data_IF_298718759708
#
_entry.id   IF_298718759708
#
_cell.length_a   1.000
_cell.length_b   1.000
_cell.length_c   1.000
_cell.angle_alpha   90.00
_cell.angle_beta   90.00
_cell.angle_gamma   90.00
#
_symmetry.space_group_name_H-M   'P 1'
#
loop_
_entity.id
_entity.type
_entity.pdbx_description
1 polymer ?
#
# COMPACT_ATOMS: atom_id res chain seq x y z
N UNK A 1 -5.65 7.02 69.44
CA UNK A 1 -5.98 6.92 68.08
C UNK A 1 -5.30 7.51 67.40
N UNK A 2 -3.92 6.60 66.68
CA UNK A 2 -3.16 7.33 65.78
C UNK A 2 -3.52 6.78 64.26
N UNK A 3 -3.51 7.90 63.63
CA UNK A 3 -4.16 8.42 62.46
C UNK A 3 -2.61 7.86 61.15
N UNK A 4 -2.92 6.77 60.94
CA UNK A 4 -1.28 6.43 60.08
C UNK A 4 -1.71 7.34 58.50
N UNK A 5 -1.12 8.56 58.23
CA UNK A 5 -1.37 8.75 56.59
C UNK A 5 -0.08 8.02 55.71
N UNK A 6 -0.81 7.41 54.93
CA UNK A 6 -0.59 6.79 53.98
C UNK A 6 -0.01 7.39 53.21
N UNK A 7 1.09 7.95 53.04
CA UNK A 7 2.28 8.57 51.38
C UNK A 7 1.95 8.01 50.39
N UNK A 8 1.41 7.80 49.14
CA UNK A 8 1.98 7.72 48.08
C UNK A 8 2.07 8.12 47.14
N UNK A 9 3.34 7.45 47.23
CA UNK A 9 4.84 8.35 46.59
C UNK A 9 4.10 7.62 45.34
N UNK A 10 3.75 8.36 44.25
CA UNK A 10 3.66 8.47 42.81
C UNK A 10 5.01 8.41 42.35
N UNK A 11 5.81 7.17 42.22
CA UNK A 11 6.82 7.31 41.34
C UNK A 11 6.64 8.00 40.02
N UNK A 12 6.79 8.80 39.60
CA UNK A 12 6.93 9.67 38.39
C UNK A 12 7.90 8.38 37.53
N UNK A 13 7.34 7.44 36.91
CA UNK A 13 8.33 7.08 35.73
C UNK A 13 8.75 7.63 34.41
N UNK A 14 9.90 8.86 34.57
CA UNK A 14 10.17 9.41 33.48
C UNK A 14 10.67 7.81 32.82
N UNK A 15 10.28 7.33 31.81
CA UNK A 15 10.31 6.55 30.87
C UNK A 15 10.86 7.47 29.73
N UNK A 16 12.47 7.86 29.59
CA UNK A 16 13.03 8.27 28.46
C UNK A 16 12.01 8.08 27.51
N UNK A 17 11.60 8.91 26.54
CA UNK A 17 11.17 8.72 25.73
C UNK A 17 12.33 8.55 24.46
N UNK A 18 12.97 7.57 24.61
CA UNK A 18 13.28 6.69 23.34
C UNK A 18 12.82 7.68 22.32
N UNK A 19 13.46 8.71 21.69
CA UNK A 19 13.48 9.22 20.12
C UNK A 19 13.52 8.19 19.64
N UNK A 20 12.52 7.35 18.80
CA UNK A 20 12.36 6.56 18.04
C UNK A 20 13.31 7.25 16.86
N UNK A 21 14.74 6.50 16.73
CA UNK A 21 15.61 6.34 16.08
C UNK A 21 14.52 6.27 14.58
N UNK A 22 14.67 7.00 13.92
CA UNK A 22 13.87 6.90 12.21
C UNK A 22 15.20 6.48 11.35
N UNK A 23 14.87 5.12 11.45
CA UNK A 23 15.63 4.29 10.74
C UNK A 23 15.45 4.49 9.28
N UNK A 24 17.12 4.49 8.90
CA UNK A 24 17.18 5.18 7.30
C UNK A 24 17.08 3.68 6.43
N UNK A 25 16.57 3.64 5.64
CA UNK A 25 16.47 2.66 4.98
C UNK A 25 17.37 2.36 3.95
N UNK A 26 17.84 0.43 4.21
CA UNK A 26 19.20 0.14 3.41
C UNK A 26 19.57 0.31 2.36
N UNK A 27 20.73 0.59 1.85
CA UNK A 27 21.50 0.98 0.48
C UNK A 27 20.90 0.23 -0.33
N UNK A 28 20.75 0.12 -1.32
CA UNK A 28 19.98 -0.08 -2.82
C UNK A 28 18.36 -0.01 -2.56
N UNK A 29 17.97 0.43 -1.41
CA UNK A 29 16.58 -0.03 -1.43
C UNK A 29 15.61 1.75 -1.95
N UNK A 30 14.41 0.81 -2.66
CA UNK A 30 13.82 2.36 -3.64
C UNK A 30 13.12 2.50 -2.89
N UNK A 31 13.10 4.20 -2.38
CA UNK A 31 12.42 4.79 -1.80
C UNK A 31 11.16 6.07 -2.73
N UNK A 32 10.26 5.95 -1.68
CA UNK A 32 9.53 7.66 -2.40
C UNK A 32 9.39 8.74 -0.77
N UNK A 33 9.97 9.64 -0.96
CA UNK A 33 9.99 10.74 -0.12
C UNK A 33 9.47 11.43 -0.48
N UNK A 34 8.38 12.42 0.40
CA UNK A 34 7.21 13.15 0.48
C UNK A 34 7.91 14.38 1.54
N UNK A 35 8.15 15.37 0.68
CA UNK A 35 8.90 16.85 1.63
C UNK A 35 8.27 17.21 2.48
N UNK A 36 8.35 17.75 3.80
CA UNK A 36 7.29 18.71 4.68
C UNK A 36 6.92 19.96 3.89
N UNK A 37 7.68 20.58 2.73
CA UNK A 37 6.97 21.45 1.99
C UNK A 37 6.16 21.17 0.85
N UNK A 38 4.57 21.04 1.19
CA UNK A 38 3.68 20.38 0.48
C UNK A 38 3.61 20.96 -1.17
N UNK A 39 4.64 22.15 -1.54
CA UNK A 39 4.80 23.00 -2.69
C UNK A 39 5.65 21.73 -3.33
N UNK A 40 6.49 20.80 -2.68
CA UNK A 40 7.49 19.96 -3.74
C UNK A 40 7.16 18.85 -3.87
N UNK A 41 6.98 18.66 -5.31
CA UNK A 41 6.88 17.02 -5.62
C UNK A 41 7.62 16.25 -5.10
N UNK A 42 6.84 14.65 -4.75
CA UNK A 42 7.33 13.53 -3.98
C UNK A 42 8.60 13.29 -5.26
N UNK A 43 10.04 12.85 -4.21
CA UNK A 43 11.04 11.80 -4.93
C UNK A 43 10.62 10.46 -4.56
N UNK A 44 11.03 9.96 -6.33
CA UNK A 44 11.71 8.57 -6.38
C UNK A 44 12.53 8.54 -6.52
N UNK A 45 13.52 7.21 -5.86
CA UNK A 45 14.57 7.07 -6.27
C UNK A 45 15.27 5.70 -5.10
N UNK A 46 16.54 5.64 -5.91
CA UNK A 46 17.29 4.31 -4.87
C UNK A 46 18.12 4.89 -3.95
N UNK A 47 18.12 4.61 -2.81
CA UNK A 47 19.31 4.98 -1.61
C UNK A 47 20.88 4.09 -1.94
N UNK A 48 21.27 5.26 -2.31
CA UNK A 48 23.08 4.54 -2.50
C UNK A 48 23.60 5.42 -1.84
N UNK A 49 23.34 6.10 -0.41
CA UNK A 49 24.45 6.01 0.31
C UNK A 49 23.24 6.72 1.50
N UNK A 50 24.03 7.11 2.94
CA UNK A 50 23.35 7.55 4.41
C UNK A 50 25.38 8.16 4.77
N UNK A 51 25.15 9.36 5.37
CA UNK A 51 25.78 10.31 5.88
C UNK A 51 25.04 10.95 7.65
N UNK A 52 25.39 10.00 8.12
CA UNK A 52 24.19 11.03 9.75
C UNK A 52 22.97 10.67 9.49
N UNK A 53 22.10 12.11 9.57
CA UNK A 53 20.49 12.13 8.96
C UNK A 53 20.09 12.12 7.53
N UNK A 54 21.59 12.27 6.66
CA UNK A 54 21.10 12.65 5.47
C UNK A 54 21.27 11.44 4.46
N UNK A 55 20.19 11.50 3.59
CA UNK A 55 20.25 10.03 2.76
C UNK A 55 20.62 10.40 1.48
N UNK A 56 21.42 9.92 0.47
CA UNK A 56 21.93 10.42 -0.86
C UNK A 56 21.40 9.20 -1.50
N UNK A 57 20.15 10.33 -2.62
CA UNK A 57 19.38 9.16 -3.25
C UNK A 57 19.47 9.76 -4.60
N UNK A 58 20.27 7.86 -5.17
CA UNK A 58 19.64 8.45 -7.00
C UNK A 58 18.31 8.15 -7.60
N UNK A 59 17.32 9.09 -7.93
CA UNK A 59 16.12 9.95 -8.54
C UNK A 59 16.53 9.32 -9.87
N UNK A 60 15.71 8.82 -10.30
CA UNK A 60 15.36 8.84 -12.10
C UNK A 60 14.63 10.60 -12.43
N UNK A 61 15.56 10.71 -13.50
CA UNK A 61 16.65 10.27 -14.61
C UNK A 61 18.00 10.42 -14.15
N UNK A 62 18.46 9.78 -12.76
CA UNK A 62 19.61 9.62 -12.61
C UNK A 62 20.36 11.26 -12.02
N UNK A 63 19.95 11.50 -11.16
CA UNK A 63 20.13 12.91 -10.70
C UNK A 63 20.66 12.46 -8.70
N UNK A 64 21.57 12.82 -8.14
CA UNK A 64 22.00 12.55 -6.76
C UNK A 64 21.34 13.68 -6.39
N UNK A 65 20.53 13.40 -5.72
CA UNK A 65 19.62 13.94 -4.51
C UNK A 65 20.26 13.77 -3.17
N UNK A 66 20.29 15.12 -2.21
CA UNK A 66 20.53 14.67 -0.88
C UNK A 66 19.27 15.12 -0.18
N UNK A 67 18.89 14.24 0.91
CA UNK A 67 17.53 14.61 1.11
C UNK A 67 17.99 14.39 2.78
N UNK A 68 17.58 15.44 3.99
CA UNK A 68 17.84 15.29 5.19
C UNK A 68 16.51 14.83 5.48
N UNK A 69 16.72 14.12 6.72
CA UNK A 69 15.50 13.04 7.36
C UNK A 69 14.78 14.15 8.18
N UNK A 70 15.40 15.19 8.80
CA UNK A 70 14.35 15.84 9.48
C UNK A 70 13.77 16.95 8.29
N UNK A 71 13.69 16.83 7.09
CA UNK A 71 13.05 17.86 6.37
C UNK A 71 11.90 16.97 5.42
N UNK A 72 11.81 15.77 5.83
CA UNK A 72 10.68 14.93 5.33
C UNK A 72 9.33 14.96 5.88
N UNK A 73 8.06 14.71 5.34
CA UNK A 73 6.71 14.51 6.17
C UNK A 73 6.95 13.31 5.97
N UNK A 74 6.94 12.30 5.21
CA UNK A 74 6.77 10.85 4.64
C UNK A 74 7.44 10.49 4.04
N UNK A 75 8.16 8.86 4.36
CA UNK A 75 9.17 7.86 3.62
C UNK A 75 8.58 7.04 3.55
N UNK A 76 8.51 6.39 2.57
CA UNK A 76 8.08 4.87 2.05
C UNK A 76 8.90 4.17 1.13
N UNK A 77 8.80 3.44 1.58
CA UNK A 77 10.25 2.14 0.82
C UNK A 77 8.87 1.25 0.27
N UNK A 78 9.69 0.59 -1.03
CA UNK A 78 8.94 -0.19 -2.16
C UNK A 78 8.98 -1.99 -1.34
N UNK A 79 7.90 -2.09 -1.28
CA UNK A 79 7.59 -3.50 -1.16
C UNK A 79 7.64 -4.75 -2.37
N UNK A 80 8.13 -3.77 -3.03
CA UNK A 80 8.26 -4.60 -4.64
C UNK A 80 7.08 -4.18 -5.22
N UNK A 81 7.20 -4.77 -6.79
CA UNK A 81 6.17 -5.03 -7.53
C UNK A 81 5.05 -6.23 -7.08
N UNK A 82 3.87 -5.85 -7.03
CA UNK A 82 2.95 -6.73 -7.29
C UNK A 82 1.84 -6.87 -8.40
N UNK A 83 1.64 -8.13 -8.86
CA UNK A 83 0.47 -8.52 -10.33
C UNK A 83 -0.79 -8.08 -9.53
N UNK A 84 -1.84 -7.94 -10.32
CA UNK A 84 -3.12 -7.66 -10.12
C UNK A 84 -3.92 -8.97 -10.45
N UNK A 85 -3.14 -9.89 -10.31
CA UNK A 85 -3.73 -11.49 -10.91
C UNK A 85 -5.44 -11.85 -10.71
N UNK A 86 -5.94 -11.44 -9.04
CA UNK A 86 -7.04 -11.49 -8.76
C UNK A 86 -7.93 -11.04 -8.79
N UNK A 87 -7.90 -9.52 -9.55
CA UNK A 87 -8.89 -8.37 -10.01
C UNK A 87 -8.85 -9.14 -11.12
N UNK A 88 -7.62 -9.20 -12.15
CA UNK A 88 -7.60 -9.67 -13.64
C UNK A 88 -8.27 -10.87 -13.87
N UNK A 89 -8.35 -11.96 -13.06
CA UNK A 89 -9.49 -12.98 -13.09
C UNK A 89 -10.67 -12.43 -12.53
N UNK A 90 -11.16 -12.02 -11.82
CA UNK A 90 -12.32 -11.50 -11.64
C UNK A 90 -13.19 -10.86 -12.22
N UNK A 91 -12.38 -9.44 -12.87
CA UNK A 91 -12.99 -8.93 -14.18
C UNK A 91 -12.99 -10.02 -15.31
N UNK A 92 -12.26 -10.38 -15.98
CA UNK A 92 -12.34 -11.71 -16.82
C UNK A 92 -13.16 -12.36 -16.89
N UNK A 93 -13.50 -12.89 -15.69
CA UNK A 93 -14.63 -14.00 -15.75
C UNK A 93 -15.89 -13.27 -15.96
N UNK A 94 -16.41 -12.02 -14.83
CA UNK A 94 -17.41 -11.56 -15.28
C UNK A 94 -17.96 -10.60 -16.67
N UNK A 95 -16.84 -10.19 -17.48
CA UNK A 95 -16.80 -10.17 -19.21
C UNK A 95 -17.15 -11.84 -20.10
N UNK A 96 -16.06 -12.69 -19.46
CA UNK A 96 -16.54 -13.49 -20.37
C UNK A 96 -17.53 -14.39 -20.05
N UNK A 97 -18.03 -14.55 -18.78
CA UNK A 97 -18.94 -15.17 -18.57
C UNK A 97 -20.65 -14.32 -18.85
N UNK A 98 -20.77 -12.91 -18.84
CA UNK A 98 -21.85 -12.27 -19.68
C UNK A 98 -21.35 -12.06 -20.75
N UNK A 99 -20.69 -11.96 -22.05
CA UNK A 99 -20.48 -12.25 -23.18
C UNK A 99 -20.75 -13.98 -23.64
N UNK A 100 -20.55 -15.00 -22.76
CA UNK A 100 -20.72 -16.44 -23.46
C UNK A 100 -22.29 -16.58 -23.20
N UNK A 101 -22.87 -15.93 -21.94
CA UNK A 101 -24.43 -16.06 -21.92
C UNK A 101 -25.31 -15.80 -22.90
N UNK A 102 -24.40 -14.42 -23.47
CA UNK A 102 -25.38 -13.83 -24.43
C UNK A 102 -25.18 -14.29 -25.74
N UNK A 103 -23.56 -15.33 -26.53
CA UNK A 103 -23.81 -15.62 -27.35
C UNK A 103 -24.39 -17.37 -27.18
N UNK A 104 -24.26 -17.91 -26.12
CA UNK A 104 -24.82 -19.14 -25.69
C UNK A 104 -26.40 -19.20 -25.69
N UNK A 105 -27.17 -17.70 -25.52
CA UNK A 105 -28.41 -17.71 -25.59
C UNK A 105 -28.48 -17.41 -27.32
N UNK A 106 -28.03 -16.84 -28.18
CA UNK A 106 -27.99 -16.43 -29.52
C UNK A 106 -28.17 -17.54 -30.20
N UNK A 107 -27.15 -18.92 -29.83
CA UNK A 107 -26.74 -19.84 -30.51
C UNK A 107 -27.71 -21.02 -30.56
N UNK A 108 -28.47 -20.69 -29.52
CA UNK A 108 -29.52 -22.21 -29.39
C UNK A 108 -30.90 -21.79 -29.64
N UNK A 109 -32.06 -22.74 -30.11
CA UNK A 109 -33.35 -22.19 -30.16
C UNK A 109 -34.12 -21.72 -29.25
N UNK A 110 -35.29 -20.50 -28.91
CA UNK A 110 -36.25 -20.28 -27.80
C UNK A 110 -36.34 -21.04 -27.15
N UNK A 111 -36.51 -22.55 -27.28
CA UNK A 111 -37.36 -23.22 -25.78
C UNK A 111 -35.86 -23.51 -25.21
N UNK A 112 -34.87 -23.54 -25.48
CA UNK A 112 -33.52 -24.07 -24.63
C UNK A 112 -32.69 -23.53 -24.19
N UNK A 113 -33.09 -21.45 -25.02
CA UNK A 113 -32.48 -20.50 -24.63
C UNK A 113 -31.59 -20.21 -23.62
N UNK A 114 -32.22 -20.68 -22.53
CA UNK A 114 -31.86 -20.40 -20.68
C UNK A 114 -30.66 -21.57 -20.49
N UNK A 115 -30.93 -22.87 -21.39
CA UNK A 115 -29.42 -23.55 -21.19
C UNK A 115 -28.41 -23.20 -22.07
N UNK A 116 -28.48 -22.57 -22.95
CA UNK A 116 -27.61 -22.27 -23.80
C UNK A 116 -26.62 -20.93 -23.11
N UNK A 117 -27.59 -19.82 -22.75
CA UNK A 117 -26.71 -19.04 -21.64
C UNK A 117 -26.12 -19.21 -20.20
N UNK A 118 -26.66 -20.39 -19.96
CA UNK A 118 -25.69 -20.89 -18.86
C UNK A 118 -24.75 -22.01 -19.13
N UNK A 119 -24.81 -22.41 -20.15
CA UNK A 119 -23.59 -22.71 -20.92
C UNK A 119 -22.57 -22.28 -21.43
N UNK A 120 -22.73 -21.50 -22.19
CA UNK A 120 -22.01 -19.96 -22.49
C UNK A 120 -21.30 -19.46 -21.15
N UNK A 121 -22.31 -18.88 -20.20
CA UNK A 121 -21.51 -18.12 -19.36
C UNK A 121 -20.50 -19.09 -19.06
N UNK A 122 -20.43 -20.31 -18.35
CA UNK A 122 -19.96 -21.19 -17.85
C UNK A 122 -18.16 -21.30 -18.88
N UNK A 123 -18.31 -21.24 -20.10
CA UNK A 123 -17.32 -21.79 -20.57
C UNK A 123 -16.37 -20.26 -20.79
N UNK A 124 -17.37 -19.15 -21.67
CA UNK A 124 -16.88 -17.75 -21.39
C UNK A 124 -16.75 -17.12 -19.93
N UNK A 125 -17.01 -17.53 -19.17
CA UNK A 125 -16.39 -17.18 -17.54
C UNK A 125 -14.89 -17.95 -17.32
N UNK A 126 -14.97 -19.34 -17.25
CA UNK A 126 -13.86 -19.70 -17.52
C UNK A 126 -12.50 -19.39 -18.87
N UNK A 127 -12.93 -19.14 -19.99
CA UNK A 127 -11.69 -18.44 -20.50
C UNK A 127 -11.68 -16.75 -20.51
N UNK A 128 -12.18 -16.55 -20.08
CA UNK A 128 -12.55 -14.89 -18.90
C UNK A 128 -11.30 -14.94 -18.17
N UNK A 129 -11.43 -15.97 -17.33
CA UNK A 129 -10.63 -16.04 -16.08
C UNK A 129 -9.23 -16.14 -16.54
N UNK A 130 -8.77 -17.19 -17.49
CA UNK A 130 -7.64 -17.52 -18.11
C UNK A 130 -7.10 -16.12 -18.36
N UNK A 131 -7.50 -15.28 -19.42
CA UNK A 131 -7.60 -14.14 -20.21
C UNK A 131 -6.95 -13.09 -18.69
N UNK A 132 -8.34 -13.16 -18.19
CA UNK A 132 -8.29 -11.91 -17.12
C UNK A 132 -6.73 -12.39 -16.06
N UNK A 133 -6.23 -13.48 -16.02
CA UNK A 133 -5.13 -14.09 -15.15
C UNK A 133 -3.91 -13.59 -16.06
N UNK A 134 -3.98 -14.26 -17.26
CA UNK A 134 -2.68 -13.36 -18.21
C UNK A 134 -2.39 -12.09 -18.15
N UNK A 135 -3.76 -11.15 -18.53
CA UNK A 135 -3.88 -9.76 -18.34
C UNK A 135 -3.29 -9.12 -17.20
N UNK A 136 -3.94 -9.62 -16.26
CA UNK A 136 -3.81 -9.14 -14.61
C UNK A 136 -2.44 -9.14 -13.92
N UNK A 137 -1.60 -10.61 -14.16
CA UNK A 137 -0.10 -11.02 -14.20
C UNK A 137 0.71 -9.54 -14.90
N UNK A 138 0.71 -9.20 -16.10
CA UNK A 138 1.46 -8.98 -17.17
C UNK A 138 1.07 -6.80 -16.38
N UNK A 139 -0.29 -6.61 -15.15
CA UNK A 139 -0.45 -5.36 -14.37
C UNK A 139 0.86 -5.04 -13.71
N UNK A 140 1.53 -4.62 -13.34
CA UNK A 140 2.12 -4.77 -12.51
C UNK A 140 2.47 -3.58 -11.47
N UNK A 141 1.93 -3.37 -10.31
CA UNK A 141 2.27 -2.00 -9.52
C UNK A 141 3.27 -1.69 -8.28
N UNK A 142 3.59 -0.87 -8.48
CA UNK A 142 4.52 -0.73 -7.11
C UNK A 142 3.71 -0.71 -5.64
N UNK A 143 3.99 -1.03 -4.89
CA UNK A 143 3.72 -1.41 -3.67
C UNK A 143 4.35 -0.44 -2.67
N UNK A 144 3.88 0.57 -1.95
CA UNK A 144 4.81 1.45 -1.29
C UNK A 144 4.31 1.53 0.61
N UNK A 145 5.13 0.80 1.34
CA UNK A 145 5.08 0.73 2.34
C UNK A 145 5.32 1.95 3.38
N UNK A 146 5.22 2.33 4.48
CA UNK A 146 5.94 3.22 5.39
C UNK A 146 7.31 2.96 5.90
N UNK A 147 8.24 3.49 6.04
CA UNK A 147 9.47 3.36 6.29
C UNK A 147 9.59 2.70 7.94
N UNK A 148 9.85 1.87 8.85
CA UNK A 148 10.36 1.29 9.47
C UNK A 148 10.68 3.06 10.84
N UNK A 149 9.94 3.04 11.61
CA UNK A 149 9.73 4.59 12.55
C UNK A 149 9.02 5.77 11.50
N UNK A 150 8.76 5.95 10.89
CA UNK A 150 7.58 6.75 9.55
C UNK A 150 6.62 6.37 9.89
N UNK A 151 6.21 5.42 10.66
CA UNK A 151 4.49 4.94 11.35
C UNK A 151 3.68 5.62 11.96
N UNK A 152 4.38 6.80 12.44
CA UNK A 152 3.80 7.57 13.68
C UNK A 152 3.51 9.36 13.20
N UNK A 153 2.51 8.39 12.35
CA UNK A 153 1.84 9.85 11.61
C UNK A 153 0.46 9.41 12.18
N UNK A 154 0.34 10.59 12.71
CA UNK A 154 -0.97 11.47 13.63
C UNK A 154 -2.19 11.33 12.06
N UNK A 155 -3.07 10.84 11.48
CA UNK A 155 -3.45 11.55 10.45
C UNK A 155 -5.09 11.89 11.03
N UNK A 156 -4.78 13.04 10.68
CA UNK A 156 -6.03 13.59 11.18
C UNK A 156 -7.18 13.36 9.49
N UNK A 157 -8.04 12.67 9.64
CA UNK A 157 -8.90 12.89 8.55
C UNK A 157 -9.61 13.81 8.67
N UNK A 158 -10.29 14.81 7.78
CA UNK A 158 -10.93 15.75 7.91
C UNK A 158 -12.45 15.29 7.49
N UNK A 159 -12.37 14.08 7.47
CA UNK A 159 -14.06 13.72 7.35
C UNK A 159 -14.45 12.72 8.37
N UNK A 160 -14.41 13.39 9.67
CA UNK A 160 -15.33 12.89 10.67
C UNK A 160 -14.32 12.57 11.72
N UNK A 161 -14.60 12.78 12.88
CA UNK A 161 -13.57 12.88 14.32
C UNK A 161 -13.40 11.51 14.67
N UNK A 162 -12.48 11.30 14.58
CA UNK A 162 -11.91 9.54 14.90
C UNK A 162 -10.58 9.81 14.64
N UNK A 163 -9.82 9.61 16.34
CA UNK A 163 -8.74 9.86 16.56
C UNK A 163 -7.97 8.10 16.14
N UNK A 164 -7.35 7.69 15.01
CA UNK A 164 -6.89 6.35 14.92
C UNK A 164 -5.33 6.28 15.37
N UNK A 165 -4.88 5.74 16.91
CA UNK A 165 -3.92 5.67 16.82
C UNK A 165 -3.73 4.36 16.44
N UNK A 166 -2.68 4.04 14.95
CA UNK A 166 -2.26 2.68 15.26
C UNK A 166 -0.87 2.32 15.51
N UNK A 167 -0.96 1.86 17.14
CA UNK A 167 0.72 1.54 17.29
C UNK A 167 0.73 0.41 17.00
N UNK A 168 1.81 -0.05 16.03
CA UNK A 168 2.63 -1.48 15.39
C UNK A 168 3.68 -1.69 16.40
N UNK A 169 3.42 -2.56 16.91
CA UNK A 169 4.87 -3.06 17.23
C UNK A 169 5.41 -3.73 16.69
#
# INVERSE_FOLDING_TARGET
MLRTAAVFSIALFAHGIAAAQRLAPPVGTRIRVTPLDASAPYLIGTVVGQTGDTLVVLSEPRDTVRVTLATLDFLEVSGGRHAHIGRGMGLGFLVGAAGGAAIGAAAIDAEWRGVGALLGAGVGGLGGLLVGAAVGSAVLTERWDAAPGWDLGVSVSSAGAGFRIAIRF
#
